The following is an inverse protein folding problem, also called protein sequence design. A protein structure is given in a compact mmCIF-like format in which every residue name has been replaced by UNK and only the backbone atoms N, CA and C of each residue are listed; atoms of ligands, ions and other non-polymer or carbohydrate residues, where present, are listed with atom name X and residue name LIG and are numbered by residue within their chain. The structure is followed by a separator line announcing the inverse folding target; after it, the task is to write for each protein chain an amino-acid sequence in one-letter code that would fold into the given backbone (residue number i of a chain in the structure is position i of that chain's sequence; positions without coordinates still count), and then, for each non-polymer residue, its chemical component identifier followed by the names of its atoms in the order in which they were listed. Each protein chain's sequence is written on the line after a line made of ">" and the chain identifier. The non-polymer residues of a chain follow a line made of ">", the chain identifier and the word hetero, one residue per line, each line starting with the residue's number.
data_IF_122490491881
#
_entry.id   IF_122490491881
#
_cell.length_a   1.000
_cell.length_b   1.000
_cell.length_c   1.000
_cell.angle_alpha   90.00
_cell.angle_beta   90.00
_cell.angle_gamma   90.00
#
_symmetry.space_group_name_H-M   'P 1'
#
loop_
_entity.id
_entity.type
_entity.pdbx_description
1 polymer ?
#
# COMPACT_ATOMS: atom_id res chain seq x y z
N UNK A 1 3.66 -14.47 15.52
CA UNK A 1 2.55 -14.58 15.11
C UNK A 1 1.68 -12.72 15.23
N UNK A 2 1.52 -12.13 16.37
CA UNK A 2 1.01 -10.97 16.20
C UNK A 2 1.85 -9.65 15.39
N UNK A 3 3.10 -9.48 15.86
CA UNK A 3 4.42 -8.99 15.44
C UNK A 3 4.22 -8.70 13.52
N UNK A 4 4.16 -10.07 12.93
CA UNK A 4 4.44 -9.95 11.74
C UNK A 4 2.59 -9.23 10.92
N UNK A 5 1.45 -9.79 12.04
CA UNK A 5 0.87 -8.73 11.15
C UNK A 5 0.60 -7.38 11.71
N UNK A 6 1.15 -6.80 12.83
CA UNK A 6 1.05 -5.68 13.29
C UNK A 6 2.34 -4.86 12.05
N UNK A 7 3.34 -5.44 11.64
CA UNK A 7 4.08 -5.04 10.48
C UNK A 7 4.06 -4.50 9.46
N UNK A 8 2.47 -5.84 8.74
CA UNK A 8 1.87 -5.80 7.98
C UNK A 8 1.13 -4.83 7.74
N UNK A 9 0.19 -4.48 8.50
CA UNK A 9 -0.55 -3.01 9.08
C UNK A 9 -0.04 -2.27 9.03
N UNK A 10 0.87 -1.50 9.62
CA UNK A 10 2.07 -0.59 9.86
C UNK A 10 2.30 -0.30 8.45
N UNK A 11 3.12 -0.80 7.89
CA UNK A 11 3.34 -0.77 6.10
C UNK A 11 2.07 -0.44 5.63
N UNK A 12 0.89 -0.92 5.46
CA UNK A 12 -0.08 -1.04 4.47
C UNK A 12 -0.98 0.29 4.77
N UNK A 13 -0.68 0.72 6.68
CA UNK A 13 -1.64 1.61 6.65
C UNK A 13 -0.72 3.30 6.55
N UNK A 14 0.72 3.37 6.50
CA UNK A 14 1.62 3.92 6.26
C UNK A 14 1.40 4.62 4.66
N UNK A 15 1.20 3.42 3.65
CA UNK A 15 1.51 3.53 2.39
C UNK A 15 -0.01 4.24 1.58
N UNK A 16 -1.05 3.52 2.86
CA UNK A 16 -2.43 4.14 2.54
C UNK A 16 -2.37 5.56 2.49
N UNK A 17 -2.01 6.27 3.63
CA UNK A 17 -1.96 7.67 4.48
C UNK A 17 -0.98 8.30 3.40
N UNK A 18 0.05 7.62 2.87
CA UNK A 18 0.82 8.44 2.17
C UNK A 18 0.49 8.59 0.71
N UNK A 19 -0.55 7.49 0.34
CA UNK A 19 -1.08 8.10 -0.82
C UNK A 19 -2.14 8.65 -1.18
N UNK A 20 -3.08 8.36 0.69
CA UNK A 20 -4.50 10.12 0.42
C UNK A 20 -3.83 11.36 0.57
N UNK A 21 -2.56 11.35 1.39
CA UNK A 21 -2.08 12.66 1.46
C UNK A 21 -1.51 12.83 -0.20
N UNK A 22 -0.89 12.19 -0.56
CA UNK A 22 -0.36 12.88 -2.16
C UNK A 22 -1.47 12.92 -3.13
N UNK A 23 -2.36 12.42 -3.13
CA UNK A 23 -3.33 12.26 -4.29
C UNK A 23 -4.31 14.13 -3.52
N UNK A 24 -4.57 14.12 -2.40
CA UNK A 24 -4.52 15.69 -1.57
C UNK A 24 -4.09 16.47 -2.10
N UNK A 25 -3.10 16.63 -1.93
CA UNK A 25 -1.89 17.31 -2.21
C UNK A 25 -1.58 17.51 -3.60
N UNK A 26 -2.15 16.75 -4.53
CA UNK A 26 -1.87 16.49 -6.32
C UNK A 26 -3.44 17.33 -6.67
N UNK A 27 -4.32 17.42 -5.50
CA UNK A 27 -5.74 18.14 -5.31
C UNK A 27 -6.69 17.39 -6.46
N UNK A 28 -6.65 15.86 -6.54
CA UNK A 28 -7.57 15.18 -6.78
C UNK A 28 -8.67 15.03 -6.14
N UNK A 29 -9.78 15.41 -6.58
CA UNK A 29 -10.78 15.07 -6.08
C UNK A 29 -11.10 13.87 -5.34
N UNK A 30 -11.85 13.77 -4.05
CA UNK A 30 -11.72 12.29 -2.92
C UNK A 30 -12.89 11.70 -3.61
N UNK A 31 -13.57 12.09 -4.43
CA UNK A 31 -14.91 10.82 -5.18
C UNK A 31 -14.28 10.51 -6.30
N UNK A 32 -13.02 10.41 -6.97
CA UNK A 32 -12.61 9.90 -7.79
C UNK A 32 -11.80 8.38 -7.32
N UNK A 33 -10.96 8.66 -6.32
CA UNK A 33 -10.67 7.56 -5.48
C UNK A 33 -10.66 6.96 -4.12
N UNK A 34 -11.89 7.74 -3.66
CA UNK A 34 -12.69 7.26 -2.28
C UNK A 34 -14.07 7.88 -2.69
N UNK A 35 -15.28 6.69 -3.69
CA UNK A 35 -16.19 7.50 -4.02
C UNK A 35 -17.08 6.90 -2.43
N UNK A 36 -17.44 8.12 -1.53
CA UNK A 36 -18.44 8.40 -0.37
C UNK A 36 -19.61 7.33 -0.25
N UNK A 37 -20.56 7.09 -1.69
CA UNK A 37 -21.63 6.51 -1.27
C UNK A 37 -22.33 4.84 -1.30
N UNK A 38 -20.67 4.26 -1.73
CA UNK A 38 -20.85 2.71 -1.83
C UNK A 38 -20.15 1.98 -1.09
N UNK A 39 -19.18 1.89 -0.52
CA UNK A 39 -17.98 0.76 0.03
C UNK A 39 -17.90 1.19 1.33
N UNK A 40 -17.65 0.77 2.33
CA UNK A 40 -17.53 0.82 3.52
C UNK A 40 -16.09 0.65 4.00
N UNK A 41 -15.66 -0.13 2.61
CA UNK A 41 -13.82 -0.10 2.70
C UNK A 41 -13.22 0.69 1.50
N UNK A 42 -12.37 1.44 1.95
CA UNK A 42 -11.91 2.33 0.94
C UNK A 42 -11.16 2.01 -0.43
N UNK A 43 -11.00 1.40 -1.45
CA UNK A 43 -10.39 0.69 -2.83
C UNK A 43 -9.05 0.86 -2.41
N UNK A 44 -8.38 2.39 -2.36
CA UNK A 44 -7.23 2.60 -1.80
C UNK A 44 -6.60 1.98 -0.89
N UNK A 45 -7.37 1.73 0.45
CA UNK A 45 -6.59 1.10 1.20
C UNK A 45 -6.77 -0.82 1.44
N UNK A 46 -7.71 -1.18 0.44
CA UNK A 46 -7.15 -2.74 -0.30
C UNK A 46 -5.84 -2.47 -1.05
N UNK A 47 -5.82 -1.60 -2.10
CA UNK A 47 -4.48 -1.72 -2.90
C UNK A 47 -3.52 -0.97 -1.89
N UNK A 48 -3.27 -0.75 -1.06
CA UNK A 48 -2.68 -0.16 -0.15
C UNK A 48 -2.01 -1.53 0.72
N UNK A 49 -2.88 -2.56 1.29
CA UNK A 49 -2.67 -3.70 1.67
C UNK A 49 -2.03 -4.60 0.36
N UNK A 50 -2.81 -4.72 -0.61
CA UNK A 50 -2.41 -6.00 -1.62
C UNK A 50 -0.52 -5.32 -1.95
N UNK A 51 -0.45 -4.12 -2.11
CA UNK A 51 1.05 -3.24 -2.09
C UNK A 51 1.82 -4.04 -0.94
N UNK A 52 1.54 -3.65 0.26
CA UNK A 52 2.54 -4.18 1.55
C UNK A 52 2.29 -5.60 1.73
N UNK A 53 1.55 -6.35 0.76
CA UNK A 53 1.54 -8.18 1.01
C UNK A 53 2.53 -8.50 -0.30
N UNK A 54 2.65 -7.63 -1.56
CA UNK A 54 3.54 -8.07 -2.45
C UNK A 54 4.97 -7.26 -1.94
N UNK A 55 5.08 -6.60 -1.73
CA UNK A 55 6.46 -5.65 -0.98
C UNK A 55 7.51 -6.69 -0.59
N UNK A 56 7.51 -7.65 -0.26
CA UNK A 56 8.31 -8.65 0.46
C UNK A 56 8.82 -9.37 -0.17
N UNK A 57 8.14 -9.75 -1.38
CA UNK A 57 8.35 -10.71 -2.99
C UNK A 57 9.10 -9.95 -3.43
N UNK A 58 8.68 -9.00 -3.80
CA UNK A 58 9.41 -7.71 -4.47
C UNK A 58 10.79 -7.44 -4.13
N UNK A 59 11.60 -7.68 -2.87
CA UNK A 59 12.01 -6.97 -2.50
C UNK A 59 13.01 -8.60 -2.99
N UNK A 60 12.45 -9.68 -1.83
CA UNK A 60 13.10 -10.93 -2.74
C UNK A 60 13.42 -11.74 -4.50
N UNK A 61 12.49 -10.44 -5.12
CA UNK A 61 13.01 -10.80 -6.44
C UNK A 61 14.04 -10.08 -6.93
N UNK A 62 13.65 -8.65 -6.64
CA UNK A 62 14.81 -7.65 -6.75
C UNK A 62 16.51 -7.98 -6.25
N UNK A 63 16.22 -8.94 -4.89
CA UNK A 63 17.84 -9.48 -4.23
C UNK A 63 18.42 -10.35 -5.21
N UNK A 64 17.33 -11.27 -5.64
CA UNK A 64 17.68 -12.55 -6.75
C UNK A 64 18.40 -11.68 -7.91
N UNK A 65 17.42 -10.66 -8.27
CA UNK A 65 17.60 -10.00 -9.58
C UNK A 65 19.06 -9.38 -9.58
N UNK A 66 19.74 -8.73 -8.80
CA UNK A 66 21.04 -7.81 -8.28
C UNK A 66 22.14 -8.97 -7.84
N UNK A 67 21.53 -10.16 -7.03
CA UNK A 67 22.66 -10.57 -6.32
C UNK A 67 23.02 -11.74 -7.13
N UNK A 68 22.13 -11.81 -8.72
CA UNK A 68 23.40 -12.19 -9.70
C UNK A 68 24.39 -11.65 -10.35
N UNK A 69 25.01 -10.31 -9.79
CA UNK A 69 26.03 -9.73 -9.87
C UNK A 69 26.49 -9.07 -8.94
N UNK A 70 26.96 -10.36 -7.83
CA UNK A 70 28.25 -10.08 -7.26
C UNK A 70 28.72 -11.81 -6.45
#
# INVERSE_FOLDING_TARGET
>A
MAKAITQLVGTAGGIYISLELLLTFLGIPENIWNPSSVYFIKPLAVFSLIIAILQPYGQKIWETVRGRSV
#
